data_IF_011696082673
#
_entry.id   IF_011696082673
#
_cell.length_a   1.000
_cell.length_b   1.000
_cell.length_c   1.000
_cell.angle_alpha   90.00
_cell.angle_beta   90.00
_cell.angle_gamma   90.00
#
_symmetry.space_group_name_H-M   'P 1'
#
loop_
_entity.id
_entity.type
_entity.pdbx_description
1 polymer ?
#
# COMPACT_ATOMS: atom_id res chain seq x y z
N UNK A 1 5.90 8.72 -8.61
CA UNK A 1 5.25 7.62 -7.33
C UNK A 1 5.30 7.95 -6.18
N UNK A 2 3.87 7.46 -5.62
CA UNK A 2 3.58 8.20 -3.95
C UNK A 2 3.01 7.10 -3.12
N UNK A 3 3.68 6.88 -2.26
CA UNK A 3 4.11 5.17 -1.20
C UNK A 3 3.30 6.17 0.16
N UNK A 4 2.66 4.85 1.02
CA UNK A 4 1.73 5.54 2.52
C UNK A 4 3.11 4.60 3.18
N UNK A 5 2.42 5.17 4.27
CA UNK A 5 3.25 5.23 5.41
C UNK A 5 3.67 3.96 5.92
N UNK A 6 2.49 2.91 5.90
CA UNK A 6 2.09 1.78 6.24
C UNK A 6 3.34 0.25 6.15
N UNK A 7 3.78 0.34 5.25
CA UNK A 7 5.13 -0.05 4.66
C UNK A 7 5.55 -0.10 3.56
N UNK A 8 6.38 0.95 4.25
CA UNK A 8 7.24 2.26 3.64
C UNK A 8 8.25 1.89 3.02
N UNK A 9 9.18 0.29 3.18
CA UNK A 9 10.09 -0.77 2.23
C UNK A 9 9.54 -0.96 1.07
N UNK A 10 8.42 -2.02 1.93
CA UNK A 10 7.82 -3.19 0.55
C UNK A 10 6.80 -2.15 -0.55
N UNK A 11 6.19 -0.59 0.00
CA UNK A 11 5.54 -0.28 -1.36
C UNK A 11 6.29 0.42 -2.32
N UNK A 12 7.49 1.21 -1.18
CA UNK A 12 8.63 1.53 -2.25
C UNK A 12 9.17 0.48 -3.13
N UNK A 13 9.35 -0.82 -2.86
CA UNK A 13 10.28 -1.77 -4.01
C UNK A 13 9.37 -2.29 -4.77
N UNK A 14 7.70 -2.33 -4.50
CA UNK A 14 6.85 -2.83 -5.30
C UNK A 14 6.82 -1.42 -6.42
N UNK A 15 6.73 -1.29 -6.38
CA UNK A 15 6.83 0.39 -7.38
C UNK A 15 8.32 0.52 -8.27
N UNK A 16 9.54 0.94 -7.41
CA UNK A 16 10.26 1.05 -8.02
C UNK A 16 11.43 -0.18 -8.90
N UNK A 17 11.23 -1.34 -8.10
CA UNK A 17 11.23 -2.34 -9.04
C UNK A 17 11.05 -3.26 -10.14
N UNK A 18 9.52 -3.15 -10.69
CA UNK A 18 9.35 -3.35 -12.02
C UNK A 18 9.22 -1.63 -13.30
N UNK A 19 9.07 -0.85 -12.44
CA UNK A 19 9.82 0.64 -13.08
C UNK A 19 11.28 0.45 -13.68
N UNK A 20 12.07 0.35 -13.03
CA UNK A 20 13.43 -0.10 -12.92
C UNK A 20 13.54 -0.99 -14.13
N UNK A 21 13.24 -2.41 -13.94
CA UNK A 21 13.43 -3.43 -14.78
C UNK A 21 12.86 -2.90 -15.91
N UNK A 22 11.89 -2.28 -16.04
CA UNK A 22 11.10 -2.14 -17.77
C UNK A 22 11.93 -0.63 -17.95
N UNK A 23 13.04 -0.17 -17.47
CA UNK A 23 13.74 0.98 -18.47
C UNK A 23 13.30 2.45 -17.65
N UNK A 24 12.35 2.35 -16.99
CA UNK A 24 11.38 3.66 -16.43
C UNK A 24 12.66 4.44 -15.56
N UNK A 25 12.60 5.86 -15.45
CA UNK A 25 13.08 6.18 -14.00
C UNK A 25 11.80 6.81 -13.43
N UNK A 26 12.56 6.58 -12.14
CA UNK A 26 11.40 7.21 -11.31
C UNK A 26 11.84 8.32 -10.35
N UNK A 27 10.77 9.02 -9.66
CA UNK A 27 10.51 10.37 -8.57
C UNK A 27 9.86 9.93 -7.68
N UNK A 28 10.43 9.61 -6.36
CA UNK A 28 9.59 8.88 -5.66
C UNK A 28 9.21 10.07 -4.53
N UNK A 29 7.68 10.73 -3.79
CA UNK A 29 7.49 10.57 -2.82
C UNK A 29 6.90 10.20 -1.66
N UNK A 30 7.47 9.54 -0.98
CA UNK A 30 6.89 8.60 0.95
C UNK A 30 6.30 9.41 1.11
N UNK A 31 5.24 8.95 2.09
CA UNK A 31 4.60 9.59 3.21
C UNK A 31 5.96 10.11 4.11
N UNK A 32 5.40 11.31 4.51
CA UNK A 32 6.23 12.59 5.51
C UNK A 32 6.73 11.77 7.08
N UNK A 33 5.27 10.93 7.41
CA UNK A 33 5.78 9.91 8.74
C UNK A 33 6.55 9.17 9.05
N UNK A 34 7.24 9.09 7.77
CA UNK A 34 8.30 7.62 7.73
C UNK A 34 8.63 7.95 6.59
N UNK A 35 9.86 8.96 6.58
CA UNK A 35 10.86 9.04 5.58
C UNK A 35 12.02 8.59 5.10
N UNK A 36 12.12 8.28 6.49
CA UNK A 36 13.75 7.49 6.49
C UNK A 36 13.68 6.41 6.18
N UNK A 37 12.79 5.11 5.65
CA UNK A 37 13.17 3.94 4.86
C UNK A 37 13.22 4.32 3.22
N UNK A 38 12.65 5.66 2.95
CA UNK A 38 13.05 5.83 1.81
C UNK A 38 14.30 6.12 1.50
N UNK A 39 15.07 7.04 2.25
CA UNK A 39 15.93 7.63 2.05
C UNK A 39 17.09 6.52 2.01
N UNK A 40 17.09 5.29 3.10
CA UNK A 40 17.59 4.73 3.00
C UNK A 40 17.93 3.76 1.89
N UNK A 41 16.25 3.66 1.46
CA UNK A 41 16.31 3.22 0.24
C UNK A 41 17.22 3.44 -1.02
N UNK A 42 17.17 5.04 -1.16
CA UNK A 42 17.68 5.63 -2.50
C UNK A 42 19.61 5.70 -2.19
N UNK A 43 19.78 5.49 -1.01
CA UNK A 43 21.30 4.85 -0.65
C UNK A 43 21.69 3.47 -1.08
N UNK A 44 21.20 2.96 -0.41
CA UNK A 44 21.37 1.26 -1.37
C UNK A 44 21.03 1.15 -2.48
N UNK A 45 20.37 2.17 -3.03
CA UNK A 45 20.17 1.96 -4.63
C UNK A 45 21.79 2.52 -5.47
N UNK A 46 22.05 3.61 -4.95
CA UNK A 46 23.31 4.15 -5.37
C UNK A 46 24.35 3.61 -5.20
N UNK A 47 24.57 2.88 -3.96
CA UNK A 47 25.33 1.88 -3.62
C UNK A 47 25.38 0.71 -4.60
N UNK A 48 24.03 -0.07 -5.02
CA UNK A 48 23.86 -1.34 -6.05
C UNK A 48 24.16 -0.50 -7.42
N UNK A 49 25.03 0.78 -7.74
CA UNK A 49 24.87 1.32 -9.12
C UNK A 49 23.93 1.72 -9.77
N UNK A 50 22.91 1.69 -9.31
CA UNK A 50 21.86 2.04 -9.92
C UNK A 50 22.34 3.62 -10.60
N UNK A 51 22.34 4.05 -12.01
CA UNK A 51 22.92 5.64 -12.05
C UNK A 51 21.72 6.93 -12.07
N UNK A 52 22.40 7.98 -11.58
CA UNK A 52 22.61 9.42 -10.96
C UNK A 52 21.33 9.52 -11.64
N UNK A 53 20.18 10.29 -11.34
CA UNK A 53 18.93 11.01 -11.59
C UNK A 53 17.90 9.44 -11.90
N UNK A 54 18.12 8.04 -12.16
CA UNK A 54 17.30 7.24 -12.54
C UNK A 54 16.22 6.82 -11.47
N UNK A 55 16.69 6.97 -10.10
CA UNK A 55 16.03 6.64 -8.69
C UNK A 55 15.92 8.12 -7.82
N UNK A 56 14.88 8.95 -7.59
CA UNK A 56 14.86 10.01 -7.11
C UNK A 56 13.82 10.02 -5.82
N UNK A 57 14.29 10.69 -5.11
CA UNK A 57 13.40 10.61 -3.45
C UNK A 57 13.22 11.81 -2.89
N UNK A 58 12.25 12.49 -3.05
CA UNK A 58 11.85 13.66 -2.82
C UNK A 58 10.33 13.58 -1.50
N UNK A 59 11.45 14.38 -0.16
CA UNK A 59 10.44 14.50 0.98
C UNK A 59 9.78 15.84 0.69
N UNK A 60 8.53 16.31 1.35
CA UNK A 60 8.27 17.33 1.53
C UNK A 60 6.72 17.20 1.85
N UNK A 61 6.27 18.85 0.96
CA UNK A 61 4.47 18.70 1.04
C UNK A 61 3.86 17.47 0.31
N UNK A 62 2.59 16.52 0.62
CA UNK A 62 2.11 16.27 0.03
C UNK A 62 1.54 16.99 -1.24
N UNK A 63 0.94 17.91 -1.18
CA UNK A 63 0.01 18.66 -2.16
C UNK A 63 0.91 19.35 -3.07
N UNK A 64 2.33 19.80 -2.61
CA UNK A 64 2.93 20.53 -3.91
C UNK A 64 3.81 19.53 -4.36
N UNK A 65 4.42 18.69 -4.11
CA UNK A 65 4.98 17.41 -4.50
C UNK A 65 3.83 16.34 -5.88
N UNK A 66 2.79 16.22 -5.23
CA UNK A 66 1.89 15.66 -5.73
C UNK A 66 0.77 16.30 -6.71
N UNK A 67 1.10 17.81 -6.95
CA UNK A 67 0.63 18.42 -7.57
C UNK A 67 1.85 18.74 -8.93
N UNK A 68 3.15 19.12 -8.47
CA UNK A 68 3.70 18.96 -9.33
C UNK A 68 3.66 17.23 -10.51
N UNK A 69 3.64 16.35 -9.41
CA UNK A 69 3.77 14.65 -10.13
C UNK A 69 2.87 14.43 -11.05
N UNK A 70 1.16 15.09 -11.22
CA UNK A 70 0.37 15.11 -11.70
C UNK A 70 0.26 16.08 -12.74
N UNK A 71 1.24 17.27 -12.98
CA UNK A 71 1.12 18.16 -13.87
C UNK A 71 1.98 18.77 -15.06
N UNK A 72 2.80 17.40 -14.39
CA UNK A 72 3.90 18.04 -15.23
C UNK A 72 4.35 17.14 -16.07
N UNK A 73 4.22 17.87 -17.69
CA UNK A 73 4.36 16.85 -18.67
C UNK A 73 5.80 15.91 -18.98
N UNK A 74 6.67 16.00 -18.73
CA UNK A 74 7.95 14.93 -18.30
C UNK A 74 7.16 13.28 -17.52
N UNK A 75 6.11 13.44 -16.59
CA UNK A 75 5.54 12.40 -15.73
C UNK A 75 4.92 11.93 -17.12
N UNK A 76 5.03 10.33 -17.02
CA UNK A 76 4.38 9.62 -18.20
C UNK A 76 3.54 8.98 -17.93
N UNK A 77 3.30 8.16 -16.14
CA UNK A 77 2.56 7.55 -15.25
C UNK A 77 2.74 8.45 -13.74
N UNK A 78 1.51 8.03 -13.50
CA UNK A 78 1.42 8.24 -11.78
C UNK A 78 0.96 6.61 -11.21
N UNK A 79 2.07 6.01 -9.94
CA UNK A 79 1.58 5.50 -9.30
C UNK A 79 1.50 5.52 -8.05
N UNK A 80 0.10 5.59 -7.30
CA UNK A 80 -0.44 5.65 -6.18
C UNK A 80 -0.52 4.25 -4.92
N UNK A 81 -0.30 4.77 -3.53
CA UNK A 81 -1.10 4.14 -3.27
C UNK A 81 -0.95 5.03 -1.86
N UNK A 82 -2.60 4.35 -1.13
CA UNK A 82 -3.04 5.31 -0.39
C UNK A 82 -4.48 5.61 0.26
N UNK A 83 -5.23 6.73 0.55
CA UNK A 83 -6.25 6.57 0.88
C UNK A 83 -7.23 6.42 -0.58
N UNK A 84 -8.88 6.46 -1.00
CA UNK A 84 -9.51 6.23 -1.80
C UNK A 84 -9.73 7.61 -2.18
N UNK A 85 -10.01 8.93 -1.30
CA UNK A 85 -10.43 9.96 -1.76
C UNK A 85 -8.85 10.81 -2.42
N UNK A 86 -8.04 10.59 -1.71
CA UNK A 86 -6.96 11.42 -2.56
C UNK A 86 -6.45 10.11 -3.95
N UNK A 87 -6.87 9.13 -3.79
CA UNK A 87 -6.77 8.33 -5.42
C UNK A 87 -7.39 9.30 -6.56
N UNK A 88 -8.59 9.61 -5.82
CA UNK A 88 -9.41 9.94 -6.91
C UNK A 88 -9.27 11.56 -7.45
N UNK A 89 -8.86 12.49 -6.45
CA UNK A 89 -8.22 13.70 -6.54
C UNK A 89 -6.96 13.69 -7.73
N UNK A 90 -5.98 12.68 -7.03
CA UNK A 90 -5.09 12.64 -7.99
C UNK A 90 -5.15 12.08 -9.54
N UNK A 91 -6.24 11.10 -9.99
CA UNK A 91 -6.65 10.36 -11.02
C UNK A 91 -7.43 11.64 -11.99
N UNK A 92 -8.22 12.68 -11.23
CA UNK A 92 -8.45 13.97 -11.76
C UNK A 92 -7.23 14.98 -12.36
N UNK A 93 -6.68 15.02 -11.68
CA UNK A 93 -5.59 15.90 -12.33
C UNK A 93 -4.87 15.25 -13.00
N UNK A 94 -4.57 14.00 -13.35
CA UNK A 94 -3.44 13.28 -14.04
C UNK A 94 -4.16 13.10 -15.59
N UNK A 95 -5.79 13.36 -15.45
CA UNK A 95 -6.77 13.46 -16.54
C UNK A 95 -6.21 14.70 -17.88
N UNK A 96 -5.86 15.84 -17.11
CA UNK A 96 -5.66 16.80 -17.82
C UNK A 96 -4.33 16.68 -19.20
N UNK A 97 -3.52 16.11 -19.03
CA UNK A 97 -2.80 14.98 -19.73
C UNK A 97 -2.34 13.62 -19.88
N UNK A 98 -3.97 13.02 -20.22
CA UNK A 98 -3.89 11.99 -20.08
C UNK A 98 -2.45 10.92 -19.24
N UNK A 99 -2.23 11.35 -18.52
CA UNK A 99 -1.12 10.31 -17.74
C UNK A 99 -1.47 9.38 -17.55
N UNK A 100 -0.59 7.77 -17.52
CA UNK A 100 -0.78 6.47 -17.25
C UNK A 100 -1.66 6.32 -15.23
N UNK A 101 -2.26 6.06 -14.92
CA UNK A 101 -2.47 5.74 -13.40
C UNK A 101 -2.73 4.11 -12.97
N UNK A 102 -1.97 4.90 -11.96
CA UNK A 102 -2.29 2.91 -11.15
C UNK A 102 -2.35 3.64 -9.77
N UNK A 103 -3.53 2.55 -9.24
CA UNK A 103 -3.87 3.18 -8.07
C UNK A 103 -4.02 1.62 -6.86
N UNK A 104 -3.93 1.70 -6.31
CA UNK A 104 -3.43 0.99 -5.01
C UNK A 104 -4.35 1.64 -4.13
N UNK A 105 -6.02 1.29 -3.55
CA UNK A 105 -6.43 2.27 -2.42
C UNK A 105 -6.97 0.98 -1.60
N UNK A 106 -8.05 2.08 -0.57
CA UNK A 106 -8.12 1.20 0.39
C UNK A 106 -9.31 0.30 0.36
N UNK A 107 -9.17 -1.35 1.22
CA UNK A 107 -9.79 -2.49 0.83
C UNK A 107 -10.90 -2.21 2.38
N UNK A 108 -11.67 -2.87 2.21
CA UNK A 108 -12.58 -3.51 2.96
C UNK A 108 -12.70 -4.97 3.29
N UNK A 109 -11.71 -6.13 3.07
CA UNK A 109 -12.16 -7.38 3.29
C UNK A 109 -12.53 -8.09 4.09
N UNK A 110 -13.44 -9.08 3.26
CA UNK A 110 -14.16 -9.82 4.00
C UNK A 110 -13.24 -11.48 4.16
N UNK A 111 -13.68 -11.56 5.44
CA UNK A 111 -13.34 -13.08 6.15
C UNK A 111 -14.70 -14.28 6.69
N UNK A 112 -14.49 -15.12 5.26
CA UNK A 112 -15.91 -15.68 5.50
C UNK A 112 -15.56 -17.05 5.98
N UNK A 113 -16.35 -17.49 6.58
CA UNK A 113 -15.88 -18.87 7.52
C UNK A 113 -17.58 -19.97 7.36
N UNK A 114 -17.65 -20.43 6.75
CA UNK A 114 -18.37 -21.60 6.66
C UNK A 114 -18.81 -22.93 7.51
N UNK A 115 -19.84 -23.52 7.98
CA UNK A 115 -20.10 -24.55 9.07
C UNK A 115 -19.30 -25.78 8.92
N UNK A 116 -19.05 -26.03 7.66
CA UNK A 116 -17.74 -27.06 7.40
C UNK A 116 -16.14 -26.90 7.47
N UNK A 117 -16.04 -25.53 7.66
CA UNK A 117 -14.25 -24.91 7.65
C UNK A 117 -13.93 -25.23 8.85
N UNK A 118 -12.74 -25.29 9.10
CA UNK A 118 -11.62 -26.06 10.21
C UNK A 118 -11.33 -24.67 11.20
N UNK A 119 -12.25 -24.42 12.24
CA UNK A 119 -12.76 -23.26 12.89
C UNK A 119 -10.77 -23.04 13.73
N UNK A 120 -10.11 -24.26 14.20
CA UNK A 120 -8.76 -23.70 14.84
C UNK A 120 -7.66 -22.79 13.58
N UNK A 121 -7.94 -23.30 12.29
CA UNK A 121 -7.04 -22.34 11.26
C UNK A 121 -8.19 -21.09 11.06
N UNK A 122 -9.44 -21.61 10.86
CA UNK A 122 -10.24 -20.00 10.46
C UNK A 122 -9.72 -18.81 11.97
N UNK A 123 -9.47 -19.35 12.73
CA UNK A 123 -8.69 -18.11 13.99
C UNK A 123 -7.65 -17.68 13.55
N UNK A 124 -7.05 -19.11 13.15
CA UNK A 124 -5.28 -18.14 13.39
C UNK A 124 -5.36 -17.29 12.18
N UNK A 125 -5.64 -17.69 11.31
CA UNK A 125 -6.29 -17.33 9.66
C UNK A 125 -6.79 -15.65 9.94
N UNK A 126 -7.79 -15.45 10.68
CA UNK A 126 -8.37 -14.26 11.29
C UNK A 126 -6.95 -13.55 12.22
N UNK A 127 -6.48 -13.90 13.00
CA UNK A 127 -5.71 -13.09 13.87
C UNK A 127 -4.68 -13.34 12.68
N UNK A 128 -3.85 -13.69 12.46
CA UNK A 128 -2.19 -13.28 11.32
C UNK A 128 -2.86 -11.93 10.34
N UNK A 129 -4.39 -12.10 9.69
CA UNK A 129 -4.34 -11.48 8.76
C UNK A 129 -4.90 -9.95 9.64
N UNK A 130 -5.73 -9.49 10.39
CA UNK A 130 -6.68 -8.85 11.16
C UNK A 130 -5.22 -8.13 12.01
N UNK A 131 -4.71 -8.85 12.51
CA UNK A 131 -3.54 -7.72 13.51
C UNK A 131 -2.26 -7.62 12.91
N UNK A 132 -1.55 -8.30 11.99
CA UNK A 132 -0.73 -7.97 11.13
C UNK A 132 -0.38 -6.10 10.90
N UNK A 133 0.31 -5.76 10.94
CA UNK A 133 0.60 -4.44 11.50
C UNK A 133 -0.03 -3.40 12.36
N UNK A 134 -1.07 -4.13 13.59
CA UNK A 134 -1.97 -3.56 14.55
C UNK A 134 -3.00 -3.30 13.05
N UNK A 135 -3.08 -4.12 12.10
CA UNK A 135 -4.41 -4.41 11.27
C UNK A 135 -4.33 -2.88 10.11
N UNK A 136 -3.03 -1.68 10.23
CA UNK A 136 -2.64 -1.00 9.12
C UNK A 136 -2.26 -1.83 7.70
N UNK A 137 -2.79 -2.58 7.32
CA UNK A 137 -3.15 -3.19 5.77
C UNK A 137 -4.37 -2.74 4.70
N UNK A 138 -4.06 -2.77 3.73
CA UNK A 138 -4.77 -2.52 2.76
C UNK A 138 -5.43 -3.74 2.68
N UNK A 139 -5.04 -5.19 3.30
CA UNK A 139 -5.62 -6.17 2.73
C UNK A 139 -6.26 -6.92 3.93
N UNK A 140 -6.18 -6.09 5.20
CA UNK A 140 -6.64 -7.21 6.86
C UNK A 140 -7.64 -7.47 6.48
N UNK A 141 -8.24 -8.54 7.15
CA UNK A 141 -9.80 -8.70 6.66
C UNK A 141 -10.39 -8.01 8.33
N UNK A 142 -11.57 -7.36 7.53
CA UNK A 142 -12.25 -6.04 8.06
C UNK A 142 -13.69 -6.34 8.42
N UNK A 143 -14.03 -7.71 7.79
CA UNK A 143 -15.35 -7.83 7.97
C UNK A 143 -15.82 -9.40 8.57
N UNK A 144 -15.81 -10.17 9.21
CA UNK A 144 -16.08 -11.59 9.56
C UNK A 144 -16.92 -11.91 9.31
N UNK A 145 -17.66 -12.61 8.69
CA UNK A 145 -18.73 -13.21 7.92
C UNK A 145 -18.78 -14.65 8.35
N UNK A 146 -19.71 -15.33 9.61
CA UNK A 146 -19.42 -16.65 10.18
C UNK A 146 -20.86 -17.49 9.94
N UNK A 147 -20.34 -18.08 9.19
CA UNK A 147 -22.24 -19.14 9.33
C UNK A 147 -22.93 -19.19 10.56
N UNK A 148 -24.04 -19.05 10.70
CA UNK A 148 -24.74 -19.38 11.59
C UNK A 148 -24.50 -20.88 12.73
N UNK A 149 -24.64 -21.34 12.35
CA UNK A 149 -24.72 -23.22 12.89
C UNK A 149 -23.02 -23.36 13.63
N UNK A 150 -21.79 -22.07 13.63
CA UNK A 150 -20.52 -22.13 14.00
C UNK A 150 -19.93 -20.59 14.32
N UNK A 151 -21.10 -19.78 14.62
CA UNK A 151 -20.82 -18.31 14.81
C UNK A 151 -20.50 -18.38 16.64
N UNK A 152 -21.08 -19.01 17.65
CA UNK A 152 -20.27 -18.97 18.80
C UNK A 152 -19.35 -19.37 19.24
N UNK A 153 -19.03 -20.97 18.41
CA UNK A 153 -17.62 -21.57 18.35
C UNK A 153 -16.67 -20.77 18.16
N UNK A 154 -16.57 -19.84 17.06
CA UNK A 154 -16.10 -19.17 16.45
C UNK A 154 -15.71 -18.03 17.38
N UNK A 155 -16.61 -17.25 17.51
CA UNK A 155 -16.79 -16.13 18.46
C UNK A 155 -15.98 -16.28 19.60
N UNK A 156 -16.16 -17.33 20.78
CA UNK A 156 -15.30 -17.74 21.68
C UNK A 156 -14.06 -18.25 21.51
N UNK A 157 -13.76 -18.95 20.56
CA UNK A 157 -12.44 -19.23 19.88
C UNK A 157 -11.60 -17.75 19.32
N UNK A 158 -11.82 -17.02 19.05
CA UNK A 158 -11.68 -15.88 18.66
C UNK A 158 -11.31 -15.00 20.14
N UNK A 159 -12.24 -14.80 20.77
CA UNK A 159 -12.20 -13.76 21.58
C UNK A 159 -10.59 -14.35 22.88
N UNK A 160 -10.33 -16.16 22.70
CA UNK A 160 -9.88 -16.98 23.93
C UNK A 160 -8.16 -16.36 23.09
N UNK A 161 -8.19 -16.27 22.01
CA UNK A 161 -7.17 -15.88 21.18
C UNK A 161 -6.67 -14.66 21.23
N UNK A 162 -7.01 -13.39 21.36
CA UNK A 162 -7.50 -12.48 21.12
C UNK A 162 -6.67 -11.85 22.47
N UNK A 163 -7.24 -12.28 23.76
CA UNK A 163 -6.77 -11.93 25.08
C UNK A 163 -5.37 -12.69 25.50
#
# INVERSE_FOLDING_TARGET
AITPWNFPSAMITRKAGPALAAGCTMVLKPASQTPFSALALAELAQRAGIPAGVFNVVTGSAGDIGGELTSNPLVRKLSFTGSTEIGRQLMEQCAKDIKKVSLELGGNAPFIVFDDADLDKAVEGALASKFRNAGQTCVCANRLYVQDGVYDRFAEKLNQAVN
#
